data_IF_527208494168
#
_entry.id   IF_527208494168
#
_cell.length_a   1.000
_cell.length_b   1.000
_cell.length_c   1.000
_cell.angle_alpha   90.00
_cell.angle_beta   90.00
_cell.angle_gamma   90.00
#
_symmetry.space_group_name_H-M   'P 1'
#
loop_
_entity.id
_entity.type
_entity.pdbx_description
1 polymer ?
#
# COMPACT_ATOMS: atom_id res chain seq x y z
N UNK A 1 68.44 -14.21 -5.70
CA UNK A 1 68.27 -12.43 -6.14
C UNK A 1 67.70 -13.18 -7.79
N UNK A 2 66.47 -13.03 -7.99
CA UNK A 2 65.81 -13.15 -9.56
C UNK A 2 66.57 -12.21 -10.44
N UNK A 3 66.79 -12.52 -11.68
CA UNK A 3 67.63 -12.18 -12.64
C UNK A 3 67.05 -12.13 -13.71
N UNK A 4 66.79 -11.18 -15.09
CA UNK A 4 65.72 -11.46 -16.14
C UNK A 4 66.80 -10.89 -17.27
N UNK A 5 67.20 -11.77 -18.23
CA UNK A 5 67.85 -11.63 -19.27
C UNK A 5 67.17 -10.90 -20.99
N UNK A 6 67.32 -9.54 -20.96
CA UNK A 6 67.20 -8.89 -22.29
C UNK A 6 66.87 -9.77 -23.48
N UNK A 7 66.08 -9.33 -24.06
CA UNK A 7 66.22 -10.28 -25.60
C UNK A 7 66.04 -9.20 -26.73
N UNK A 8 66.54 -7.58 -26.54
CA UNK A 8 67.23 -6.76 -27.22
C UNK A 8 68.62 -7.06 -27.35
N UNK A 9 69.32 -7.40 -25.98
CA UNK A 9 70.81 -6.57 -26.05
C UNK A 9 71.30 -8.35 -25.42
N UNK A 10 70.64 -9.08 -24.79
CA UNK A 10 71.29 -10.40 -24.24
C UNK A 10 71.65 -10.19 -22.43
N UNK A 11 72.04 -8.85 -22.22
CA UNK A 11 72.19 -8.43 -20.94
C UNK A 11 71.52 -9.00 -19.77
N UNK A 12 72.00 -9.55 -18.98
CA UNK A 12 71.35 -9.67 -17.55
C UNK A 12 71.17 -8.72 -17.30
N UNK A 13 69.97 -8.19 -16.39
CA UNK A 13 69.44 -7.19 -15.90
C UNK A 13 69.07 -7.98 -14.30
N UNK A 14 68.57 -7.09 -12.72
CA UNK A 14 68.15 -7.22 -12.08
C UNK A 14 66.76 -7.47 -12.45
N UNK A 15 66.37 -8.59 -11.38
CA UNK A 15 64.49 -8.60 -11.83
C UNK A 15 63.28 -7.63 -11.00
N UNK A 16 64.03 -6.78 -10.75
CA UNK A 16 63.21 -4.91 -10.16
C UNK A 16 63.80 -4.38 -11.28
N UNK A 17 64.23 -4.18 -11.95
CA UNK A 17 64.76 -3.64 -13.22
C UNK A 17 63.23 -3.35 -14.27
N UNK A 18 62.26 -2.33 -14.42
CA UNK A 18 61.60 -2.34 -15.27
C UNK A 18 62.26 -1.95 -16.87
N UNK A 19 63.21 -1.56 -16.81
CA UNK A 19 63.94 -0.90 -18.33
C UNK A 19 65.68 -1.67 -18.45
N UNK A 20 65.88 -2.39 -19.61
CA UNK A 20 67.35 -2.56 -19.74
C UNK A 20 68.71 -1.93 -19.39
N UNK A 21 69.53 -2.02 -18.91
CA UNK A 21 70.46 -0.42 -18.47
C UNK A 21 71.44 -0.90 -19.61
N UNK A 22 71.19 -1.28 -20.88
CA UNK A 22 72.12 -1.06 -21.35
C UNK A 22 71.53 -0.77 -22.90
N UNK A 23 70.11 -1.16 -23.69
CA UNK A 23 69.67 -0.83 -24.50
C UNK A 23 68.38 -0.22 -24.38
N UNK A 24 68.02 -0.04 -22.97
CA UNK A 24 66.65 0.76 -22.62
C UNK A 24 65.60 0.08 -22.94
N UNK A 25 65.53 -1.00 -23.65
CA UNK A 25 64.43 -1.97 -23.58
C UNK A 25 63.52 -2.26 -22.35
N UNK A 26 62.31 -2.25 -23.12
CA UNK A 26 61.49 -2.40 -21.80
C UNK A 26 60.99 -4.12 -21.15
N UNK A 27 61.25 -3.95 -19.92
CA UNK A 27 60.90 -5.55 -19.78
C UNK A 27 59.02 -5.35 -19.21
N UNK A 28 58.62 -6.04 -20.40
CA UNK A 28 56.83 -6.15 -19.91
C UNK A 28 57.08 -7.18 -19.16
N UNK A 29 56.05 -6.85 -18.14
CA UNK A 29 55.81 -7.84 -16.71
C UNK A 29 56.76 -7.19 -15.43
N UNK A 30 56.37 -6.78 -14.26
CA UNK A 30 54.93 -7.16 -13.73
C UNK A 30 53.87 -5.65 -13.38
N UNK A 31 52.71 -5.52 -14.08
CA UNK A 31 51.55 -5.26 -13.49
C UNK A 31 51.70 -5.91 -12.74
N UNK A 32 51.36 -5.65 -10.92
CA UNK A 32 50.75 -5.89 -9.39
C UNK A 32 49.76 -6.66 -9.80
N UNK A 33 50.20 -8.11 -9.27
CA UNK A 33 48.79 -8.75 -9.40
C UNK A 33 47.22 -7.63 -8.91
N UNK A 34 46.36 -8.03 -10.04
CA UNK A 34 45.27 -7.36 -10.11
C UNK A 34 44.74 -7.94 -8.56
N UNK A 35 43.81 -6.94 -7.78
CA UNK A 35 43.75 -7.75 -6.46
C UNK A 35 42.47 -8.41 -6.62
N UNK A 36 42.66 -9.89 -6.29
CA UNK A 36 41.38 -10.47 -6.66
C UNK A 36 40.59 -10.30 -5.89
N UNK A 37 39.59 -9.73 -6.35
CA UNK A 37 38.60 -9.02 -5.68
C UNK A 37 37.94 -9.98 -4.39
N UNK A 38 38.06 -9.39 -3.30
CA UNK A 38 38.05 -10.09 -1.97
C UNK A 38 36.25 -11.19 -2.25
N UNK A 39 36.80 -11.94 -1.39
CA UNK A 39 35.54 -13.14 -1.07
C UNK A 39 33.98 -11.84 -0.65
N UNK A 40 33.03 -12.63 -0.07
CA UNK A 40 31.94 -11.48 0.75
C UNK A 40 32.49 -11.32 1.55
N UNK A 41 33.33 -12.31 2.29
CA UNK A 41 34.27 -12.01 3.65
C UNK A 41 35.03 -10.87 3.96
N UNK A 42 35.96 -10.64 2.97
CA UNK A 42 36.72 -9.34 2.71
C UNK A 42 35.73 -7.83 2.44
N UNK A 43 34.90 -8.35 1.94
CA UNK A 43 33.93 -6.98 1.55
C UNK A 43 33.38 -6.53 2.94
N UNK A 44 33.11 -7.37 4.12
CA UNK A 44 32.78 -7.48 5.15
C UNK A 44 33.72 -6.35 6.27
N UNK A 45 35.00 -6.94 6.30
CA UNK A 45 36.12 -6.36 7.43
C UNK A 45 36.57 -4.88 6.43
N UNK A 46 36.12 -4.28 5.23
CA UNK A 46 36.18 -3.37 4.77
C UNK A 46 34.97 -2.28 5.17
N UNK A 47 33.88 -2.92 5.64
CA UNK A 47 32.93 -1.81 5.89
C UNK A 47 32.91 -0.84 6.81
N UNK A 48 32.78 0.24 6.71
CA UNK A 48 33.10 1.42 7.92
C UNK A 48 31.87 1.00 8.75
N UNK A 49 32.28 1.26 9.96
CA UNK A 49 31.41 0.60 11.02
C UNK A 49 30.16 1.87 11.16
N UNK A 50 30.66 2.86 11.16
CA UNK A 50 29.84 4.07 10.94
C UNK A 50 28.78 3.82 10.02
N UNK A 51 28.26 3.41 9.03
CA UNK A 51 27.63 2.93 8.05
C UNK A 51 26.72 2.11 8.41
N UNK A 52 26.97 1.00 8.73
CA UNK A 52 26.45 0.12 9.56
C UNK A 52 25.37 0.83 10.80
N UNK A 53 26.22 1.55 11.92
CA UNK A 53 25.45 2.28 13.15
C UNK A 53 24.29 2.98 12.05
N UNK A 54 24.56 3.88 11.09
CA UNK A 54 24.01 4.68 10.36
C UNK A 54 22.51 4.43 10.22
N UNK A 55 22.29 2.89 9.25
CA UNK A 55 21.30 2.10 9.09
C UNK A 55 20.94 1.66 10.20
N UNK A 56 21.33 1.34 11.27
CA UNK A 56 19.95 0.63 12.80
C UNK A 56 20.30 1.81 13.17
N UNK A 57 20.54 3.24 13.57
CA UNK A 57 19.95 4.52 13.70
C UNK A 57 18.79 4.39 12.94
N UNK A 58 19.15 4.38 12.00
CA UNK A 58 17.82 4.79 11.20
C UNK A 58 16.43 3.81 11.23
N UNK A 59 16.85 2.15 11.40
CA UNK A 59 15.68 1.52 11.62
C UNK A 59 15.32 1.40 13.04
N UNK A 60 15.81 1.93 13.72
CA UNK A 60 15.89 1.95 15.36
C UNK A 60 14.73 3.43 15.76
N UNK A 61 14.95 4.57 14.49
CA UNK A 61 14.51 5.48 14.71
C UNK A 61 13.22 5.75 13.73
N UNK A 62 13.05 4.96 12.78
CA UNK A 62 11.35 4.38 11.94
C UNK A 62 10.88 3.33 12.86
N UNK A 63 11.08 2.57 13.31
CA UNK A 63 9.84 1.34 14.75
C UNK A 63 9.69 2.35 15.51
N UNK A 64 10.61 3.31 16.24
CA UNK A 64 10.08 4.00 17.21
C UNK A 64 8.91 5.00 16.67
N UNK A 65 8.93 5.71 15.42
CA UNK A 65 8.29 6.81 15.12
C UNK A 65 7.35 6.20 15.15
N UNK A 66 7.02 5.01 14.39
CA UNK A 66 5.60 4.03 14.40
C UNK A 66 4.94 3.42 15.52
N UNK A 67 5.79 3.17 16.50
CA UNK A 67 5.61 2.58 17.69
C UNK A 67 4.47 3.38 18.23
N UNK A 68 5.57 5.00 18.11
CA UNK A 68 4.62 6.01 19.05
C UNK A 68 3.30 6.61 18.16
N UNK A 69 2.97 6.77 16.90
CA UNK A 69 2.02 6.98 16.47
C UNK A 69 1.00 5.94 16.67
N UNK A 70 1.38 4.29 17.23
CA UNK A 70 0.41 3.55 17.04
C UNK A 70 -0.47 3.68 18.74
N UNK A 71 0.84 3.70 19.77
CA UNK A 71 0.52 4.07 21.20
C UNK A 71 -0.36 5.21 21.20
N UNK A 72 -0.36 6.28 20.82
CA UNK A 72 -0.72 8.07 20.60
C UNK A 72 -2.28 7.41 20.32
N UNK A 73 -2.27 6.83 18.77
CA UNK A 73 -4.05 6.42 18.29
C UNK A 73 -4.73 5.25 19.42
N UNK A 74 -3.66 4.46 19.69
CA UNK A 74 -4.81 3.60 20.88
C UNK A 74 -5.14 4.22 22.77
N UNK A 75 -3.97 5.04 23.09
CA UNK A 75 -4.51 5.96 24.23
C UNK A 75 -5.83 6.76 23.86
N UNK A 76 -5.75 7.88 22.62
CA UNK A 76 -7.02 8.31 22.43
C UNK A 76 -8.27 7.61 22.26
N UNK A 77 -8.24 6.05 21.80
CA UNK A 77 -9.60 5.24 21.61
C UNK A 77 -9.65 4.78 23.43
N UNK A 78 -8.95 4.73 24.27
CA UNK A 78 -8.88 4.41 25.64
C UNK A 78 -9.44 5.54 26.41
N UNK A 79 -9.05 6.90 26.20
CA UNK A 79 -9.70 8.26 26.77
C UNK A 79 -10.96 8.04 26.22
N UNK A 80 -11.09 8.21 24.97
CA UNK A 80 -12.55 8.56 24.27
C UNK A 80 -13.88 7.08 24.72
N UNK A 81 -12.90 6.32 24.68
CA UNK A 81 -14.01 4.62 25.27
C UNK A 81 -14.09 5.32 27.04
N UNK A 82 -13.40 5.17 27.56
CA UNK A 82 -13.12 5.63 28.88
C UNK A 82 -14.39 7.06 29.30
N UNK A 83 -14.18 8.10 28.42
CA UNK A 83 -15.30 8.92 28.54
C UNK A 83 -16.92 8.42 27.79
N UNK A 84 -16.83 7.63 27.22
CA UNK A 84 -18.21 6.97 26.63
C UNK A 84 -18.54 6.47 27.80
N UNK A 85 -17.74 5.50 29.06
CA UNK A 85 -18.44 4.96 30.15
C UNK A 85 -18.72 6.04 31.01
N UNK A 86 -17.84 7.02 31.31
CA UNK A 86 -18.37 7.57 32.33
C UNK A 86 -19.05 8.96 32.57
N UNK A 87 -19.27 9.24 31.33
CA UNK A 87 -20.31 10.49 30.86
C UNK A 87 -21.53 10.23 29.98
N UNK A 88 -22.12 9.06 29.58
CA UNK A 88 -23.36 8.48 28.69
C UNK A 88 -24.07 7.58 29.70
N UNK A 89 -25.14 8.21 30.03
CA UNK A 89 -26.22 6.93 30.28
C UNK A 89 -26.41 6.24 29.43
N UNK A 90 -26.70 5.12 29.35
CA UNK A 90 -26.29 4.25 28.39
C UNK A 90 -27.86 4.46 27.40
N UNK A 91 -27.36 5.10 26.59
CA UNK A 91 -28.75 5.23 25.57
C UNK A 91 -28.75 3.63 24.83
N UNK A 92 -29.96 3.24 25.81
CA UNK A 92 -30.42 2.04 25.38
C UNK A 92 -31.32 2.60 23.79
N UNK A 93 -30.42 1.52 22.78
CA UNK A 93 -31.23 1.98 21.31
C UNK A 93 -32.28 2.13 21.71
N UNK A 94 -33.41 2.88 21.56
CA UNK A 94 -34.70 3.32 21.77
C UNK A 94 -35.31 1.75 21.09
N UNK A 95 -36.16 1.12 21.63
CA UNK A 95 -36.30 -0.52 21.42
C UNK A 95 -37.15 -0.44 20.10
N UNK A 96 -36.80 -1.48 19.32
CA UNK A 96 -37.06 -1.78 17.90
C UNK A 96 -37.86 -1.37 16.96
N UNK A 97 -38.87 -0.18 17.54
CA UNK A 97 -39.25 0.48 16.49
C UNK A 97 -38.17 1.57 15.82
N UNK A 98 -37.13 1.34 16.01
CA UNK A 98 -36.67 2.43 15.03
C UNK A 98 -36.57 1.98 13.94
N UNK A 99 -36.59 0.39 13.19
CA UNK A 99 -36.68 -0.01 12.02
C UNK A 99 -37.88 0.40 11.09
N UNK A 100 -39.13 0.34 12.11
CA UNK A 100 -40.16 0.90 11.29
C UNK A 100 -40.24 2.52 11.13
N UNK A 101 -39.62 3.69 11.61
CA UNK A 101 -39.51 4.86 11.98
C UNK A 101 -38.52 5.30 10.69
N UNK A 102 -37.06 4.16 10.45
CA UNK A 102 -36.41 4.56 9.41
C UNK A 102 -36.83 4.24 8.75
N UNK A 103 -37.61 3.31 8.30
CA UNK A 103 -38.11 2.91 6.71
C UNK A 103 -39.49 3.58 6.62
N UNK A 104 -40.57 4.14 7.44
CA UNK A 104 -40.89 5.03 6.95
C UNK A 104 -40.62 6.42 7.03
N UNK A 105 -39.81 7.24 6.70
CA UNK A 105 -38.47 8.38 6.87
C UNK A 105 -38.61 8.19 5.23
N UNK A 106 -37.09 6.62 4.76
CA UNK A 106 -37.06 6.45 3.48
C UNK A 106 -38.31 6.51 2.84
N UNK A 107 -39.50 5.78 3.39
CA UNK A 107 -40.69 5.87 1.95
C UNK A 107 -41.69 7.17 1.83
N UNK A 108 -41.25 8.23 3.00
CA UNK A 108 -41.96 9.07 2.32
C UNK A 108 -41.63 10.09 1.18
N UNK A 109 -40.33 10.26 0.11
CA UNK A 109 -40.46 10.85 -0.88
C UNK A 109 -41.12 9.71 -1.92
N UNK A 110 -41.00 8.54 -1.97
CA UNK A 110 -41.97 7.88 -2.38
C UNK A 110 -43.68 8.06 -2.26
N UNK A 111 -43.97 8.23 -1.10
CA UNK A 111 -45.40 8.22 -0.69
C UNK A 111 -45.87 9.23 -1.87
N UNK A 112 -45.10 10.63 -2.01
CA UNK A 112 -45.31 11.86 -2.39
C UNK A 112 -45.43 11.62 -4.29
N UNK A 113 -44.15 10.78 -4.59
CA UNK A 113 -44.21 10.44 -5.75
C UNK A 113 -44.64 9.67 -6.71
N UNK A 114 -45.62 8.40 -6.04
CA UNK A 114 -46.49 7.85 -6.20
C UNK A 114 -47.91 8.33 -5.87
N UNK A 115 -47.88 8.82 -5.07
CA UNK A 115 -49.56 9.56 -4.98
C UNK A 115 -49.80 10.45 -6.58
N UNK A 116 -48.73 11.60 -6.51
CA UNK A 116 -48.09 12.31 -7.67
C UNK A 116 -48.45 11.63 -9.43
N UNK A 117 -48.20 10.60 -9.40
CA UNK A 117 -47.70 9.44 -10.64
C UNK A 117 -48.96 9.14 -11.88
N UNK A 118 -49.03 9.96 -12.91
CA UNK A 118 -50.19 9.56 -14.08
C UNK A 118 -50.22 8.49 -13.79
N UNK A 119 -49.40 7.67 -14.07
CA UNK A 119 -49.62 6.09 -14.23
C UNK A 119 -50.74 5.15 -13.50
N UNK A 120 -50.98 5.94 -11.97
CA UNK A 120 -51.71 5.17 -10.86
C UNK A 120 -53.27 5.92 -11.69
N UNK A 121 -53.19 7.09 -11.54
CA UNK A 121 -54.22 7.82 -12.00
C UNK A 121 -55.09 7.26 -13.26
N UNK A 122 -54.05 6.79 -14.57
CA UNK A 122 -54.57 6.44 -15.32
C UNK A 122 -55.20 4.91 -15.50
N UNK A 123 -54.30 4.02 -14.37
CA UNK A 123 -54.57 2.77 -13.90
C UNK A 123 -56.56 2.71 -13.12
N UNK A 124 -56.52 3.55 -12.35
CA UNK A 124 -57.64 3.72 -11.30
C UNK A 124 -58.71 4.03 -12.52
N UNK A 125 -58.55 4.62 -13.48
CA UNK A 125 -59.61 4.84 -14.69
C UNK A 125 -59.86 4.11 -15.46
N UNK A 126 -58.94 3.20 -15.81
CA UNK A 126 -59.05 1.73 -16.73
C UNK A 126 -59.38 0.79 -16.02
N UNK A 127 -59.13 0.54 -14.24
CA UNK A 127 -60.10 -0.31 -13.49
C UNK A 127 -61.56 0.25 -13.41
N UNK A 128 -61.87 1.49 -13.20
CA UNK A 128 -63.14 1.67 -12.79
C UNK A 128 -63.80 1.96 -14.42
N UNK A 129 -63.78 1.89 -15.45
CA UNK A 129 -63.95 1.62 -16.80
C UNK A 129 -64.40 0.06 -16.87
N UNK A 130 -63.51 -0.99 -16.06
CA UNK A 130 -63.34 -1.87 -16.58
C UNK A 130 -64.56 -2.58 -15.76
N UNK A 131 -64.70 -2.08 -14.50
CA UNK A 131 -65.61 -2.62 -13.67
C UNK A 131 -66.92 -2.26 -14.11
N UNK A 132 -66.91 -0.87 -15.02
CA UNK A 132 -68.27 -0.80 -15.58
C UNK A 132 -68.72 -1.56 -16.52
N UNK A 133 -67.67 -2.20 -17.13
CA UNK A 133 -67.84 -2.88 -18.58
C UNK A 133 -68.25 -4.61 -17.79
N UNK A 134 -67.46 -4.68 -16.72
CA UNK A 134 -67.92 -6.04 -15.93
C UNK A 134 -69.10 -5.80 -15.03
N UNK A 135 -69.73 -5.20 -14.64
CA UNK A 135 -71.09 -4.62 -13.73
C UNK A 135 -72.00 -5.62 -14.96
N UNK A 136 -73.42 -5.98 -13.80
CA UNK A 136 -74.17 -7.11 -14.36
C UNK A 136 -75.30 -6.54 -15.29
N UNK A 137 -75.02 -5.52 -16.12
CA UNK A 137 -75.56 -5.21 -17.40
C UNK A 137 -75.19 -6.02 -18.65
N UNK A 138 -74.05 -6.07 -18.71
CA UNK A 138 -73.28 -6.58 -19.88
C UNK A 138 -73.97 -7.89 -20.22
N UNK A 139 -75.21 -8.30 -20.25
CA UNK A 139 -75.95 -9.50 -20.46
C UNK A 139 -76.92 -9.23 -21.31
N UNK A 140 -77.47 -8.08 -21.83
CA UNK A 140 -78.42 -7.81 -21.96
C UNK A 140 -78.73 -6.80 -23.19
N UNK A 141 -77.74 -7.51 -24.16
CA UNK A 141 -77.86 -6.58 -25.24
C UNK A 141 -77.83 -7.83 -27.11
N UNK A 142 -78.15 -8.78 -27.00
CA UNK A 142 -78.66 -9.70 -27.81
C UNK A 142 -80.01 -10.63 -27.43
N UNK A 143 -81.04 -9.71 -28.03
CA UNK A 143 -82.18 -10.25 -28.32
C UNK A 143 -82.85 -9.56 -29.38
#
# INVERSE_FOLDING_TARGET
MDSIKCSHCGLTNLGSDDRCRRCGGGFHHFAPPKPRGGGPRDRAKNSSPLYTLLIIALLCGGAYYLYTGVKNSYDHIQETEAQRFAGQPIKTPAPLTARTESDRRRAEPYKNAIANSQSISASDKRLAEAQKLMGPNAGNQQR
#
